data_IF_408284703403
#
_entry.id   IF_408284703403
#
_cell.length_a   1.000
_cell.length_b   1.000
_cell.length_c   1.000
_cell.angle_alpha   90.00
_cell.angle_beta   90.00
_cell.angle_gamma   90.00
#
_symmetry.space_group_name_H-M   'P 1'
#
loop_
_entity.id
_entity.type
_entity.pdbx_description
1 polymer ?
#
# COMPACT_ATOMS: atom_id res chain seq x y z
N UNK A 1 -69.81 -35.27 8.61
CA UNK A 1 -69.94 -34.76 10.12
C UNK A 1 -68.94 -33.78 10.79
N UNK A 2 -69.15 -32.89 10.85
CA UNK A 2 -68.51 -31.65 11.79
C UNK A 2 -68.03 -31.35 11.41
N UNK A 3 -67.23 -30.32 10.69
CA UNK A 3 -67.58 -28.33 10.77
C UNK A 3 -66.19 -28.35 11.51
N UNK A 4 -65.43 -27.26 11.24
CA UNK A 4 -65.09 -26.06 11.76
C UNK A 4 -64.20 -25.83 10.86
N UNK A 5 -64.36 -24.31 10.70
CA UNK A 5 -64.33 -23.16 9.78
C UNK A 5 -63.58 -22.02 10.99
N UNK A 6 -62.43 -21.45 10.38
CA UNK A 6 -62.23 -20.16 10.19
C UNK A 6 -60.64 -19.81 9.68
N UNK A 7 -61.27 -18.95 8.21
CA UNK A 7 -60.82 -17.41 7.74
C UNK A 7 -60.13 -16.85 8.43
N UNK A 8 -59.29 -16.01 7.41
CA UNK A 8 -58.82 -14.36 7.46
C UNK A 8 -57.22 -14.87 7.40
N UNK A 9 -56.48 -14.33 6.69
CA UNK A 9 -56.89 -12.98 5.34
C UNK A 9 -55.92 -13.14 4.09
N UNK A 10 -55.88 -12.44 3.45
CA UNK A 10 -55.38 -12.08 2.22
C UNK A 10 -54.44 -10.84 2.98
N UNK A 11 -52.84 -10.83 2.82
CA UNK A 11 -52.40 -9.70 2.09
C UNK A 11 -50.82 -9.70 0.90
N UNK A 12 -50.86 -9.49 -0.04
CA UNK A 12 -50.02 -9.35 -0.87
C UNK A 12 -49.05 -8.19 -0.57
N UNK A 13 -47.82 -8.63 -0.42
CA UNK A 13 -46.76 -7.12 -1.02
C UNK A 13 -45.35 -7.65 -0.63
N UNK A 14 -44.44 -7.42 -1.63
CA UNK A 14 -42.77 -8.18 -1.75
C UNK A 14 -42.52 -6.84 -0.53
N UNK A 15 -40.96 -7.25 0.13
CA UNK A 15 -39.84 -6.74 -0.21
C UNK A 15 -38.62 -7.60 0.47
N UNK A 16 -37.65 -7.61 -0.23
CA UNK A 16 -36.61 -7.84 -0.04
C UNK A 16 -35.83 -6.53 0.43
N UNK A 17 -34.91 -6.77 1.82
CA UNK A 17 -33.82 -5.46 2.26
C UNK A 17 -32.91 -5.77 3.06
N UNK A 18 -31.70 -6.66 2.26
CA UNK A 18 -30.21 -6.70 2.90
C UNK A 18 -30.35 -5.49 3.54
N UNK A 19 -29.59 -5.92 5.21
CA UNK A 19 -29.12 -4.64 5.47
C UNK A 19 -27.19 -4.55 5.31
N UNK A 20 -26.79 -4.02 4.26
CA UNK A 20 -25.52 -3.74 4.01
C UNK A 20 -25.12 -2.67 4.99
N UNK A 21 -24.18 -2.87 6.11
CA UNK A 21 -23.55 -1.67 6.65
C UNK A 21 -22.37 -1.50 6.03
N UNK A 22 -22.59 -0.71 4.98
CA UNK A 22 -21.16 0.07 4.43
C UNK A 22 -20.54 1.10 5.10
N UNK A 23 -19.55 0.91 5.92
CA UNK A 23 -18.47 1.92 6.47
C UNK A 23 -18.06 2.98 5.74
N UNK A 24 -18.63 3.79 5.12
CA UNK A 24 -18.04 4.82 3.68
C UNK A 24 -16.95 5.02 4.85
N UNK A 25 -15.31 4.96 4.78
CA UNK A 25 -14.58 5.53 4.87
C UNK A 25 -14.43 6.45 3.76
N UNK A 26 -14.80 7.12 2.96
CA UNK A 26 -14.44 8.04 2.14
C UNK A 26 -13.25 8.76 2.29
N UNK A 27 -12.58 8.55 1.33
CA UNK A 27 -11.01 8.72 0.77
C UNK A 27 -11.30 10.66 0.86
N UNK A 28 -10.35 11.35 1.97
CA UNK A 28 -10.33 12.85 1.67
C UNK A 28 -10.41 12.86 0.08
N UNK A 29 -11.09 14.14 0.26
CA UNK A 29 -10.60 14.43 -2.03
C UNK A 29 -9.18 15.19 -1.47
N UNK A 30 -8.24 14.67 -2.59
CA UNK A 30 -7.51 15.24 -2.62
C UNK A 30 -7.87 16.10 -3.92
N UNK A 31 -7.78 17.14 -4.09
CA UNK A 31 -8.08 18.30 -4.95
C UNK A 31 -6.64 17.92 -6.38
N UNK A 32 -7.27 17.20 -7.50
CA UNK A 32 -6.25 17.34 -8.81
C UNK A 32 -7.31 18.21 -9.69
N UNK A 33 -6.67 19.34 -10.05
CA UNK A 33 -6.89 20.11 -10.92
C UNK A 33 -6.04 19.50 -12.16
N UNK A 34 -6.64 18.84 -12.99
CA UNK A 34 -6.40 18.01 -13.96
C UNK A 34 -6.56 19.42 -15.60
N UNK A 35 -5.25 19.31 -15.90
CA UNK A 35 -5.79 19.84 -17.49
C UNK A 35 -4.24 18.78 -18.51
N UNK A 36 -4.83 18.15 -19.56
CA UNK A 36 -3.96 17.46 -20.38
C UNK A 36 -3.25 18.29 -21.50
N UNK A 37 -2.31 17.61 -21.94
CA UNK A 37 -1.14 18.14 -22.28
C UNK A 37 -0.25 19.25 -22.74
N UNK A 38 1.14 19.38 -22.26
CA UNK A 38 1.69 20.21 -22.86
C UNK A 38 2.92 21.32 -22.16
N UNK A 39 4.33 20.53 -22.53
CA UNK A 39 5.36 21.60 -22.71
C UNK A 39 6.05 22.50 -21.15
N UNK A 40 6.85 22.07 -20.76
CA UNK A 40 7.74 22.42 -20.15
C UNK A 40 7.91 24.62 -20.50
N UNK A 41 7.56 24.95 -19.46
CA UNK A 41 8.29 26.17 -18.66
C UNK A 41 7.74 25.84 -17.21
N UNK A 42 8.87 26.19 -16.63
CA UNK A 42 8.24 26.94 -15.19
C UNK A 42 7.99 27.81 -14.68
N UNK A 43 6.55 27.80 -14.46
CA UNK A 43 5.89 28.96 -13.32
C UNK A 43 5.64 28.27 -12.15
N UNK A 44 5.02 28.01 -11.13
CA UNK A 44 4.70 27.43 -10.28
C UNK A 44 2.93 27.95 -9.96
N UNK A 45 1.96 27.13 -9.90
CA UNK A 45 0.87 27.09 -9.08
C UNK A 45 0.28 25.63 -8.82
N UNK A 46 1.20 24.55 -9.10
CA UNK A 46 0.51 23.20 -8.94
C UNK A 46 0.93 23.43 -7.42
N UNK A 47 -0.04 22.96 -6.36
CA UNK A 47 0.28 22.92 -4.20
C UNK A 47 0.87 21.81 -4.13
N UNK A 48 1.97 21.02 -4.86
CA UNK A 48 2.63 20.10 -4.40
C UNK A 48 4.46 20.42 -4.93
N UNK A 49 4.92 20.16 -3.56
CA UNK A 49 6.43 20.03 -3.66
C UNK A 49 7.10 18.83 -4.68
N UNK A 50 7.41 18.86 -5.58
CA UNK A 50 8.37 17.85 -5.77
C UNK A 50 9.12 17.52 -4.49
N UNK A 51 9.05 15.99 -3.84
CA UNK A 51 9.50 15.47 -3.08
C UNK A 51 10.58 14.53 -3.87
N UNK A 52 11.99 15.23 -3.03
CA UNK A 52 13.18 15.03 -3.41
C UNK A 52 13.82 13.26 -3.38
N UNK A 53 14.93 12.76 -3.36
CA UNK A 53 15.32 11.63 -2.68
C UNK A 53 14.40 10.02 -3.06
N UNK A 54 13.39 10.29 -4.15
CA UNK A 54 12.62 9.09 -4.69
C UNK A 54 13.16 8.60 -5.24
N UNK A 55 13.23 7.20 -5.53
CA UNK A 55 14.08 6.20 -6.62
C UNK A 55 14.32 4.90 -6.40
N UNK A 56 14.82 3.71 -6.84
CA UNK A 56 15.01 2.44 -6.47
C UNK A 56 16.13 2.38 -5.37
N UNK A 57 15.62 2.01 -4.43
CA UNK A 57 16.67 1.60 -3.70
C UNK A 57 17.86 0.65 -3.64
N UNK A 58 18.94 0.50 -4.22
CA UNK A 58 19.93 -0.09 -5.05
C UNK A 58 20.01 -1.26 -4.30
N UNK A 59 20.43 -1.05 -2.73
CA UNK A 59 20.83 -2.08 -1.54
C UNK A 59 19.62 -3.27 -1.73
N UNK A 60 18.47 -2.82 -2.06
CA UNK A 60 17.14 -3.36 -1.28
C UNK A 60 16.79 -3.91 -2.93
N UNK A 61 17.32 -4.38 -4.19
CA UNK A 61 16.97 -4.54 -5.38
C UNK A 61 17.73 -5.49 -5.86
N UNK A 62 16.55 -6.79 -6.11
CA UNK A 62 17.55 -8.08 -6.91
C UNK A 62 16.93 -8.69 -8.31
N UNK A 63 17.93 -8.60 -9.40
CA UNK A 63 18.05 -9.25 -10.66
C UNK A 63 17.80 -8.32 -11.68
N UNK A 64 16.39 -8.47 -12.08
CA UNK A 64 16.49 -7.08 -13.53
C UNK A 64 14.61 -6.95 -13.16
N UNK A 65 14.20 -6.30 -12.10
CA UNK A 65 13.10 -6.29 -11.76
C UNK A 65 12.83 -4.52 -12.59
N UNK A 66 11.39 -4.24 -12.80
CA UNK A 66 10.98 -2.70 -12.96
C UNK A 66 10.45 -1.73 -11.81
N UNK A 67 10.91 -1.14 -11.42
CA UNK A 67 10.32 0.17 -10.72
C UNK A 67 10.44 1.34 -11.30
N UNK A 68 8.94 1.97 -11.48
CA UNK A 68 8.85 3.10 -12.78
C UNK A 68 8.08 3.71 -12.29
N UNK A 69 8.35 5.25 -12.42
CA UNK A 69 6.89 6.09 -12.29
C UNK A 69 6.53 6.56 -14.02
N UNK A 70 5.31 6.22 -13.94
CA UNK A 70 4.26 6.13 -15.33
C UNK A 70 3.36 6.79 -15.30
N UNK A 71 2.58 6.99 -16.83
CA UNK A 71 1.11 7.48 -16.69
C UNK A 71 0.35 6.11 -16.38
N UNK A 72 -0.40 6.21 -15.81
CA UNK A 72 -1.85 4.95 -16.06
C UNK A 72 -1.48 4.31 -14.79
N UNK A 73 -2.50 2.90 -14.76
CA UNK A 73 -3.05 2.37 -15.39
C UNK A 73 -4.16 3.37 -15.52
N UNK A 74 -4.94 3.15 -17.01
CA UNK A 74 -5.98 4.02 -17.49
C UNK A 74 -6.94 3.21 -18.00
N UNK A 75 -8.54 3.23 -17.68
CA UNK A 75 -9.71 2.62 -18.44
C UNK A 75 -9.78 1.36 -19.00
N UNK A 76 -8.88 0.29 -18.54
CA UNK A 76 -8.56 -0.72 -19.13
C UNK A 76 -9.75 -2.06 -18.25
N UNK A 77 -10.36 -2.65 -18.97
CA UNK A 77 -11.02 -3.79 -18.34
C UNK A 77 -12.62 -3.12 -18.70
N UNK A 78 -12.94 -2.59 -19.10
CA UNK A 78 -14.13 -1.26 -19.09
C UNK A 78 -14.61 -1.33 -18.24
N UNK A 79 -13.77 -0.90 -16.87
CA UNK A 79 -13.54 0.16 -15.93
C UNK A 79 -14.18 1.52 -16.55
N UNK A 80 -15.10 2.17 -15.33
CA UNK A 80 -15.04 3.78 -15.90
C UNK A 80 -15.09 4.23 -14.73
N UNK A 81 -15.31 5.86 -14.55
CA UNK A 81 -14.70 6.71 -13.12
C UNK A 81 -13.55 6.34 -12.40
N UNK A 82 -13.76 6.77 -10.94
CA UNK A 82 -12.55 6.99 -10.71
C UNK A 82 -11.63 5.48 -10.10
N UNK A 83 -12.45 4.28 -10.44
CA UNK A 83 -11.42 3.10 -10.51
C UNK A 83 -10.76 2.87 -11.56
N UNK A 84 -10.94 3.85 -12.75
CA UNK A 84 -10.37 3.31 -14.01
C UNK A 84 -9.45 4.25 -13.83
N UNK A 85 -8.57 4.81 -13.66
CA UNK A 85 -7.26 5.89 -13.61
C UNK A 85 -6.43 6.18 -11.68
N UNK A 86 -5.40 6.22 -11.93
CA UNK A 86 -4.45 6.91 -10.62
C UNK A 86 -5.45 7.51 -9.87
N UNK A 87 -5.77 6.85 -8.43
CA UNK A 87 -6.26 8.16 -7.67
C UNK A 87 -5.93 9.85 -6.60
N UNK A 88 -4.48 9.91 -7.08
CA UNK A 88 -4.02 11.12 -6.81
C UNK A 88 -3.77 11.96 -7.96
N UNK A 89 -3.20 11.23 -9.51
CA UNK A 89 -3.14 12.32 -10.51
C UNK A 89 -3.57 11.06 -11.99
N UNK A 90 -2.07 11.84 -12.41
CA UNK A 90 -2.76 10.83 -14.01
C UNK A 90 -1.49 9.70 -14.09
N UNK A 91 0.13 9.75 -12.94
CA UNK A 91 0.80 8.52 -13.21
C UNK A 91 0.17 7.72 -11.70
N UNK A 92 1.06 6.12 -11.94
CA UNK A 92 1.34 6.21 -10.50
C UNK A 92 3.22 5.03 -10.60
N UNK A 93 3.58 4.55 -9.36
CA UNK A 93 4.68 3.81 -9.73
C UNK A 93 4.27 2.18 -10.11
N UNK A 94 4.62 2.07 -11.38
CA UNK A 94 4.84 0.81 -12.29
C UNK A 94 5.78 0.33 -11.13
N UNK A 95 5.42 -1.38 -10.75
CA UNK A 95 6.03 -2.03 -10.49
C UNK A 95 6.11 -3.84 -11.04
N UNK A 96 7.42 -4.39 -11.34
CA UNK A 96 7.31 -5.35 -12.03
C UNK A 96 8.36 -6.48 -11.60
N UNK A 97 8.35 -7.87 -11.15
CA UNK A 97 9.22 -8.66 -10.31
C UNK A 97 8.61 -9.74 -10.96
N UNK A 98 9.62 -10.70 -11.41
CA UNK A 98 9.30 -12.28 -12.31
C UNK A 98 10.00 -13.14 -11.14
N UNK A 99 9.69 -14.16 -11.06
CA UNK A 99 9.88 -15.34 -11.15
C UNK A 99 10.81 -16.16 -11.64
N UNK A 100 11.43 -17.18 -10.83
CA UNK A 100 12.36 -18.03 -11.72
C UNK A 100 13.24 -16.94 -12.86
N UNK A 101 13.41 -16.14 -12.75
CA UNK A 101 14.19 -15.09 -13.85
C UNK A 101 16.00 -14.67 -13.02
N UNK A 102 16.44 -15.44 -11.83
CA UNK A 102 17.15 -14.94 -11.40
C UNK A 102 18.23 -16.74 -11.17
N UNK A 103 19.54 -16.56 -11.44
CA UNK A 103 20.12 -17.99 -10.66
C UNK A 103 20.06 -18.01 -9.11
N UNK A 104 19.85 -17.17 -8.56
CA UNK A 104 19.71 -17.52 -7.00
C UNK A 104 18.79 -18.63 -6.92
N UNK A 105 19.50 -19.09 -5.29
CA UNK A 105 18.08 -19.66 -4.47
C UNK A 105 17.65 -19.40 -3.53
N UNK A 106 16.02 -19.40 -3.79
CA UNK A 106 15.04 -19.80 -4.99
C UNK A 106 15.98 -18.28 -5.81
N UNK A 107 15.52 -18.85 -7.18
CA UNK A 107 15.36 -17.86 -8.15
C UNK A 107 14.12 -16.89 -8.11
N UNK A 108 14.32 -15.86 -7.61
CA UNK A 108 13.65 -14.40 -7.67
C UNK A 108 14.54 -12.85 -7.49
N UNK A 109 12.92 -12.30 -8.14
CA UNK A 109 13.33 -10.68 -8.20
C UNK A 109 12.99 -10.22 -6.52
N UNK A 110 13.57 -8.62 -6.78
CA UNK A 110 12.77 -8.24 -5.65
C UNK A 110 13.21 -6.66 -5.57
N UNK A 111 12.27 -5.43 -5.87
CA UNK A 111 12.36 -4.22 -6.33
C UNK A 111 11.93 -3.78 -4.70
N UNK A 112 12.41 -2.48 -4.04
CA UNK A 112 12.25 -0.96 -3.55
C UNK A 112 12.45 0.07 -4.20
N UNK A 113 11.30 0.60 -4.48
CA UNK A 113 11.31 2.34 -4.82
C UNK A 113 10.46 2.98 -3.64
N UNK A 114 11.81 3.97 -2.79
CA UNK A 114 11.30 4.77 -1.70
C UNK A 114 12.65 5.92 -1.96
N UNK A 115 12.19 6.35 -0.37
CA UNK A 115 13.37 7.55 0.06
C UNK A 115 13.95 7.60 0.98
N UNK A 116 15.30 7.34 0.68
CA UNK A 116 16.65 6.75 1.84
C UNK A 116 16.71 7.82 2.90
N UNK A 117 16.15 9.36 2.73
CA UNK A 117 16.85 10.57 3.31
C UNK A 117 15.64 11.58 3.84
N UNK A 118 14.81 11.54 3.43
CA UNK A 118 13.92 12.24 4.46
C UNK A 118 13.14 12.04 5.68
N UNK A 119 12.88 10.69 5.62
CA UNK A 119 12.71 9.77 6.83
C UNK A 119 13.34 9.46 8.02
N UNK A 120 14.55 9.61 7.48
CA UNK A 120 15.85 9.13 8.35
C UNK A 120 16.00 9.74 9.57
N UNK A 121 15.59 9.39 10.93
CA UNK A 121 15.69 9.39 12.28
C UNK A 121 14.11 9.92 12.87
N UNK A 122 13.16 9.75 11.64
CA UNK A 122 11.63 10.06 11.96
C UNK A 122 11.59 8.73 12.95
N UNK A 123 10.68 8.95 13.87
CA UNK A 123 9.97 8.00 15.16
C UNK A 123 9.18 7.04 14.56
N UNK A 124 9.31 5.92 15.17
CA UNK A 124 8.30 4.87 14.52
C UNK A 124 6.87 5.13 15.24
N UNK A 125 7.22 5.38 16.70
CA UNK A 125 6.02 6.03 17.45
C UNK A 125 4.70 7.19 16.92
N UNK A 126 5.68 7.54 16.29
CA UNK A 126 4.75 8.86 15.41
C UNK A 126 4.02 8.58 14.14
N UNK A 127 4.31 7.34 13.51
CA UNK A 127 3.04 6.93 12.22
C UNK A 127 1.92 6.72 12.88
N UNK A 128 1.19 7.40 12.22
CA UNK A 128 -0.18 7.21 12.58
C UNK A 128 -1.41 6.90 11.49
N UNK A 129 -0.62 6.76 10.23
CA UNK A 129 -1.67 6.21 9.05
C UNK A 129 -0.50 6.54 7.83
N UNK A 130 -0.67 5.05 7.46
CA UNK A 130 -0.04 4.59 6.63
C UNK A 130 -0.87 3.69 5.93
N UNK A 131 -0.27 3.57 3.69
CA UNK A 131 -1.44 2.63 2.80
C UNK A 131 -0.66 3.20 1.51
N UNK A 132 -1.98 2.89 0.87
CA UNK A 132 -1.48 3.30 -0.88
C UNK A 132 -3.06 2.85 -1.16
N UNK A 133 -2.91 3.09 -2.74
CA UNK A 133 -4.01 2.05 -3.51
C UNK A 133 -3.17 1.36 -4.54
N UNK A 134 -3.93 0.18 -4.79
CA UNK A 134 -2.95 -0.45 -5.77
C UNK A 134 -4.15 -0.84 -7.05
N UNK A 135 -3.13 -1.27 -8.56
CA UNK A 135 -4.13 -1.78 -9.38
C UNK A 135 -3.39 -3.05 -9.41
N UNK A 136 -4.17 -4.42 -9.01
CA UNK A 136 -4.02 -5.70 -8.42
C UNK A 136 -4.72 -6.29 -9.90
N UNK A 137 -4.34 -7.08 -10.76
CA UNK A 137 -4.22 -7.91 -11.66
C UNK A 137 -4.76 -8.91 -11.51
N UNK A 138 -6.03 -9.91 -12.20
CA UNK A 138 -6.25 -11.24 -12.27
C UNK A 138 -5.33 -12.32 -12.50
N UNK A 139 -4.15 -11.78 -13.35
CA UNK A 139 -2.89 -12.24 -13.78
C UNK A 139 -2.33 -12.41 -12.49
N UNK A 140 -1.55 -11.63 -11.65
CA UNK A 140 -1.02 -11.60 -10.28
C UNK A 140 -1.80 -12.60 -8.96
N UNK A 141 -3.25 -12.31 -9.31
CA UNK A 141 -3.77 -13.40 -8.83
C UNK A 141 -4.03 -14.65 -8.61
N UNK A 142 -4.17 -14.90 -10.17
CA UNK A 142 -4.05 -16.37 -10.68
C UNK A 142 -2.55 -16.77 -10.48
N UNK A 143 -1.62 -16.02 -9.95
CA UNK A 143 -0.03 -16.25 -10.28
C UNK A 143 -0.22 -16.97 -8.54
N UNK A 144 -0.17 -15.95 -8.07
CA UNK A 144 0.62 -15.63 -6.52
C UNK A 144 -0.89 -16.21 -5.38
N UNK A 145 -1.79 -16.55 -6.11
CA UNK A 145 -3.05 -16.09 -5.16
C UNK A 145 -3.49 -14.91 -4.91
N UNK A 146 -4.59 -14.65 -4.02
CA UNK A 146 -5.50 -13.43 -3.60
C UNK A 146 -4.49 -12.47 -2.84
N UNK A 147 -3.88 -12.72 -2.05
CA UNK A 147 -2.65 -11.81 -1.24
C UNK A 147 -1.62 -11.75 -1.99
N UNK A 148 -1.02 -11.62 -3.00
CA UNK A 148 -0.23 -11.50 -4.27
C UNK A 148 0.10 -9.56 -4.31
N UNK A 149 0.41 -9.26 -3.28
CA UNK A 149 0.25 -7.81 -3.29
C UNK A 149 1.61 -7.12 -2.83
N UNK A 150 2.01 -5.72 -3.65
CA UNK A 150 3.14 -4.97 -3.30
C UNK A 150 3.20 -4.72 -1.53
N UNK A 151 4.23 -4.20 -0.85
CA UNK A 151 4.00 -4.18 0.57
C UNK A 151 4.73 -2.21 1.09
N UNK A 152 4.54 -2.36 2.03
CA UNK A 152 5.21 -0.79 2.70
C UNK A 152 6.41 -1.63 3.33
N UNK A 153 7.62 -0.97 3.16
CA UNK A 153 8.54 -1.59 3.99
C UNK A 153 9.34 0.01 4.88
N UNK A 154 9.68 -0.72 6.17
CA UNK A 154 10.44 0.59 6.43
C UNK A 154 11.76 -0.17 7.56
N UNK A 155 13.19 0.05 6.78
CA UNK A 155 14.53 -0.10 7.08
C UNK A 155 14.38 0.81 8.40
N UNK A 156 14.28 0.42 9.92
CA UNK A 156 14.61 1.01 10.85
C UNK A 156 15.92 0.64 11.69
N UNK A 157 16.48 1.36 12.53
CA UNK A 157 17.09 0.89 14.12
C UNK A 157 15.69 0.63 14.99
N UNK A 158 15.83 -0.70 15.27
CA UNK A 158 15.00 -0.99 16.46
C UNK A 158 15.24 -0.38 17.93
N UNK A 159 16.31 0.11 17.82
CA UNK A 159 17.00 0.96 19.45
C UNK A 159 16.55 0.31 20.61
N UNK A 160 16.51 -1.32 20.30
CA UNK A 160 15.78 -1.99 21.50
C UNK A 160 16.93 -1.83 22.61
N UNK A 161 16.70 -1.62 23.71
CA UNK A 161 17.58 -1.42 25.36
C UNK A 161 18.49 -3.14 25.43
N UNK A 162 17.81 -4.38 25.04
CA UNK A 162 18.31 -5.57 25.12
C UNK A 162 19.03 -5.84 24.20
N UNK A 163 19.06 -5.18 23.03
CA UNK A 163 20.35 -5.35 21.58
C UNK A 163 20.62 -4.48 21.17
N UNK A 164 21.56 -4.21 22.17
CA UNK A 164 22.01 -2.57 21.67
C UNK A 164 23.05 -2.81 20.49
N UNK A 165 23.23 -3.47 20.23
CA UNK A 165 24.28 -3.94 18.82
C UNK A 165 23.46 -3.77 17.49
N UNK A 166 22.15 -4.22 18.05
CA UNK A 166 21.08 -4.67 16.92
C UNK A 166 20.39 -3.08 16.22
N UNK A 167 21.51 -2.45 15.14
CA UNK A 167 20.91 -1.60 14.49
C UNK A 167 19.75 -1.43 13.54
N UNK A 168 19.92 -2.48 13.00
CA UNK A 168 18.58 -2.55 11.75
C UNK A 168 17.62 -3.91 11.49
N UNK A 169 16.93 -3.33 11.71
CA UNK A 169 15.58 -4.74 11.04
C UNK A 169 15.20 -4.01 9.63
N UNK A 170 13.98 -4.76 9.24
CA UNK A 170 13.42 -4.12 8.25
C UNK A 170 11.59 -4.18 9.13
N UNK A 171 11.19 -3.48 8.80
CA UNK A 171 9.43 -3.72 9.41
C UNK A 171 8.92 -3.39 8.57
N UNK A 172 7.90 -4.92 8.03
CA UNK A 172 7.51 -4.91 6.40
C UNK A 172 5.97 -5.20 6.88
N UNK A 173 4.67 -4.35 6.14
CA UNK A 173 3.80 -4.50 6.25
C UNK A 173 3.18 -5.04 4.77
N UNK A 174 2.23 -6.73 5.61
CA UNK A 174 1.54 -7.29 4.20
C UNK A 174 0.25 -7.21 3.75
N UNK A 175 -0.17 -6.47 2.88
CA UNK A 175 -1.64 -6.20 2.54
C UNK A 175 -2.78 -7.36 2.92
N UNK A 176 -3.56 -7.32 2.99
CA UNK A 176 -4.92 -8.51 3.21
C UNK A 176 -5.00 -8.22 1.48
N UNK A 177 -5.30 -9.43 0.79
CA UNK A 177 -5.70 -8.89 -0.49
C UNK A 177 -6.38 -8.07 -1.29
N UNK A 178 -6.03 -7.71 -2.12
CA UNK A 178 -6.91 -6.64 -2.88
C UNK A 178 -8.41 -6.66 -3.11
N UNK A 179 -9.56 -5.84 -2.34
CA UNK A 179 -10.57 -6.32 -2.38
C UNK A 179 -12.01 -6.06 -4.08
N UNK A 180 -10.73 -5.73 -4.77
CA UNK A 180 -10.87 -5.57 -6.82
C UNK A 180 -9.64 -5.78 -7.22
N UNK A 181 -9.85 -6.70 -8.64
CA UNK A 181 -9.01 -6.56 -9.42
C UNK A 181 -8.85 -5.84 -11.10
N UNK A 182 -8.11 -5.69 -11.36
CA UNK A 182 -8.31 -5.24 -12.82
C UNK A 182 -8.60 -3.24 -13.26
N UNK A 183 -8.67 -2.92 -11.71
CA UNK A 183 -9.07 -1.32 -11.65
C UNK A 183 -8.46 -1.09 -10.40
N UNK A 184 -8.55 0.35 -10.29
CA UNK A 184 -7.80 0.47 -8.55
C UNK A 184 -8.78 0.32 -7.38
N UNK A 185 -7.52 0.16 -7.00
CA UNK A 185 -8.48 -0.20 -5.45
C UNK A 185 -9.07 0.78 -4.53
N UNK A 186 -9.78 0.92 -3.34
CA UNK A 186 -9.81 1.83 -2.59
C UNK A 186 -8.39 2.12 -1.81
N UNK A 187 -8.40 2.82 -0.84
CA UNK A 187 -7.56 3.14 0.23
C UNK A 187 -6.98 1.84 1.16
N UNK A 188 -5.69 1.27 0.54
CA UNK A 188 -5.71 0.14 1.72
C UNK A 188 -4.78 0.82 2.99
N UNK A 189 -5.72 0.44 4.37
CA UNK A 189 -4.74 1.44 5.40
C UNK A 189 -3.95 0.70 5.94
N UNK A 190 -2.85 0.44 5.96
CA UNK A 190 -1.50 -0.63 6.65
C UNK A 190 -1.89 -0.49 8.42
N UNK A 191 -2.63 0.66 9.12
CA UNK A 191 -2.56 0.82 10.42
C UNK A 191 -3.68 -0.31 10.67
N UNK A 192 -5.15 -0.12 10.30
CA UNK A 192 -6.14 -1.06 10.20
C UNK A 192 -6.41 -2.45 9.89
N UNK A 193 -5.40 -3.14 8.41
CA UNK A 193 -5.11 -4.11 7.63
C UNK A 193 -4.22 -4.73 7.19
N UNK A 194 -4.51 -6.15 6.96
CA UNK A 194 -3.19 -6.79 6.92
C UNK A 194 -2.19 -7.12 8.22
N UNK A 195 -1.23 -7.53 7.99
CA UNK A 195 -0.21 -7.52 9.23
C UNK A 195 1.35 -7.42 8.81
N UNK A 196 1.97 -6.81 10.06
CA UNK A 196 3.30 -6.27 10.43
C UNK A 196 4.15 -7.60 10.75
N UNK A 197 5.32 -7.55 10.19
CA UNK A 197 6.61 -8.11 11.00
C UNK A 197 7.75 -7.59 10.95
N UNK A 198 8.87 -8.05 11.44
CA UNK A 198 10.24 -7.47 11.67
C UNK A 198 11.04 -8.66 10.95
N UNK A 199 12.02 -8.76 9.85
CA UNK A 199 12.69 -9.20 9.48
C UNK A 199 13.96 -9.57 10.17
N UNK A 200 14.06 -9.53 11.39
CA UNK A 200 15.29 -10.28 12.58
C UNK A 200 13.91 -10.43 13.02
N UNK A 201 14.74 -11.06 14.46
CA UNK A 201 14.08 -11.23 15.50
C UNK A 201 14.28 -10.37 16.69
N UNK A 202 14.46 -9.45 16.72
CA UNK A 202 14.62 -8.42 17.98
C UNK A 202 13.55 -8.52 18.28
N UNK A 203 11.94 -8.39 18.43
CA UNK A 203 10.90 -8.90 18.81
C UNK A 203 9.86 -10.12 18.54
N UNK A 204 8.85 -10.37 19.43
CA UNK A 204 8.10 -11.49 19.15
C UNK A 204 7.87 -11.05 17.47
N UNK A 205 7.19 -9.81 17.15
CA UNK A 205 6.77 -9.63 15.58
C UNK A 205 7.41 -10.38 14.69
N UNK A 206 7.65 -11.24 14.06
CA UNK A 206 8.15 -12.04 13.19
C UNK A 206 7.31 -12.31 11.88
N UNK A 207 8.03 -12.80 10.61
CA UNK A 207 6.95 -13.13 9.65
C UNK A 207 6.56 -14.46 9.97
N UNK A 208 6.71 -15.22 10.55
CA UNK A 208 6.06 -16.16 11.37
C UNK A 208 4.89 -16.43 13.01
N UNK A 209 5.38 -15.08 12.96
CA UNK A 209 4.24 -14.56 14.63
C UNK A 209 4.28 -13.28 14.25
N UNK A 210 2.98 -13.00 13.19
CA UNK A 210 2.51 -11.62 12.42
C UNK A 210 2.17 -10.74 13.29
N UNK A 211 2.16 -9.43 13.55
CA UNK A 211 1.13 -8.63 14.34
C UNK A 211 0.68 -8.08 13.74
N UNK A 212 -0.21 -7.09 14.45
CA UNK A 212 -0.72 -6.13 14.32
C UNK A 212 0.00 -4.79 14.20
N UNK A 213 -0.24 -3.34 13.30
CA UNK A 213 0.33 -2.34 13.43
C UNK A 213 0.65 -1.68 14.53
N UNK A 214 -0.48 -1.87 15.57
CA UNK A 214 -0.18 -1.36 17.10
C UNK A 214 0.68 -2.32 17.71
N UNK A 215 0.33 -4.07 17.77
CA UNK A 215 1.20 -4.69 18.35
C UNK A 215 2.75 -4.66 18.00
N UNK A 216 3.13 -4.59 16.70
CA UNK A 216 4.61 -4.25 16.42
C UNK A 216 4.85 -3.08 17.25
N UNK A 217 4.21 -1.79 16.67
CA UNK A 217 4.77 -0.67 17.37
C UNK A 217 5.03 -0.68 18.84
N UNK A 218 3.81 -1.20 19.53
CA UNK A 218 4.07 -1.44 21.27
C UNK A 218 5.62 -2.87 21.40
N UNK A 219 5.81 -3.27 20.64
CA UNK A 219 6.83 -4.33 20.89
C UNK A 219 8.10 -3.54 20.67
N UNK A 220 8.30 -2.49 19.74
CA UNK A 220 9.34 -1.42 19.22
C UNK A 220 9.32 -0.66 20.95
N UNK A 221 8.47 -0.21 21.59
CA UNK A 221 8.67 0.42 23.20
C UNK A 221 8.78 -0.35 24.36
N UNK A 222 10.08 -0.80 24.28
CA UNK A 222 11.02 -1.05 25.52
C UNK A 222 11.00 -0.60 26.66
N UNK A 223 10.78 0.91 26.55
CA UNK A 223 11.16 1.66 27.55
C UNK A 223 12.56 2.59 27.44
N UNK A 224 13.30 2.50 26.64
CA UNK A 224 14.65 2.71 26.30
C UNK A 224 14.67 4.07 25.28
N UNK A 225 15.57 3.97 24.01
CA UNK A 225 15.52 4.93 22.94
C UNK A 225 14.59 4.57 22.04
N UNK A 226 14.04 5.35 21.16
CA UNK A 226 12.83 5.34 20.15
C UNK A 226 13.28 4.39 19.44
N UNK A 227 12.38 3.91 18.80
CA UNK A 227 12.95 2.95 16.96
C UNK A 227 12.72 4.16 15.98
N UNK A 228 14.15 4.30 15.18
CA UNK A 228 13.63 5.58 14.31
C UNK A 228 14.16 4.77 12.78
N UNK A 229 13.26 5.48 11.87
CA UNK A 229 13.52 4.98 10.59
C UNK A 229 14.49 5.45 10.17
N UNK A 230 15.10 4.29 9.06
CA UNK A 230 16.17 4.80 8.39
C UNK A 230 15.88 4.99 6.68
N UNK A 231 14.90 4.46 6.17
CA UNK A 231 14.34 4.81 4.84
C UNK A 231 12.90 4.21 4.97
N UNK A 232 11.91 4.57 3.85
CA UNK A 232 10.68 4.37 3.92
C UNK A 232 10.88 4.04 1.98
N UNK A 233 9.82 3.09 1.73
CA UNK A 233 9.96 2.13 0.78
C UNK A 233 8.35 1.07 0.54
N UNK A 234 8.23 1.46 -0.61
CA UNK A 234 6.84 0.33 -0.99
C UNK A 234 7.63 -0.18 -2.53
N UNK A 235 7.40 -1.71 -2.31
CA UNK A 235 7.93 -2.53 -3.40
C UNK A 235 7.77 -3.64 -3.41
N UNK A 236 7.62 -5.20 -3.62
CA UNK A 236 7.40 -6.46 -4.30
C UNK A 236 8.43 -7.39 -3.85
N UNK A 237 8.25 -8.25 -2.91
CA UNK A 237 9.26 -9.35 -2.68
C UNK A 237 9.44 -10.48 -3.39
N UNK A 238 10.38 -11.26 -2.86
CA UNK A 238 10.81 -12.81 -3.30
C UNK A 238 9.80 -13.98 -3.64
N UNK A 239 8.64 -13.59 -3.47
CA UNK A 239 7.84 -14.57 -2.99
C UNK A 239 7.09 -14.92 -4.32
N UNK A 240 6.17 -14.09 -5.20
CA UNK A 240 5.90 -14.34 -6.17
C UNK A 240 5.71 -13.12 -7.23
N UNK A 241 6.04 -13.66 -8.85
CA UNK A 241 5.74 -12.89 -9.51
C UNK A 241 4.32 -11.62 -9.52
N UNK A 242 4.50 -10.27 -9.76
CA UNK A 242 3.80 -9.22 -9.50
C UNK A 242 4.35 -8.56 -10.48
N UNK A 243 2.90 -7.51 -11.43
CA UNK A 243 3.29 -7.21 -12.47
C UNK A 243 1.98 -5.94 -11.96
N UNK A 244 1.87 -5.09 -11.96
CA UNK A 244 0.88 -3.80 -10.99
C UNK A 244 1.85 -2.13 -11.01
N UNK A 245 0.71 -1.84 -10.72
CA UNK A 245 1.10 -0.32 -9.99
C UNK A 245 0.20 0.09 -8.56
N UNK A 246 0.99 0.81 -8.05
CA UNK A 246 1.00 1.31 -6.69
C UNK A 246 0.82 3.15 -6.72
N UNK A 247 -0.31 3.69 -6.06
CA UNK A 247 -0.26 4.91 -6.29
C UNK A 247 -0.94 5.34 -4.77
N UNK A 248 -0.56 6.84 -4.26
CA UNK A 248 -0.51 7.63 -3.38
C UNK A 248 -0.03 7.36 -1.74
N UNK A 249 0.91 6.57 -1.96
CA UNK A 249 1.74 6.38 -0.62
C UNK A 249 1.50 7.37 0.58
N UNK A 250 1.07 7.29 1.38
CA UNK A 250 0.25 8.07 2.61
C UNK A 250 1.08 7.69 3.95
N UNK A 251 2.01 8.35 3.73
CA UNK A 251 2.73 8.21 5.40
C UNK A 251 2.34 9.80 6.59
N UNK A 252 1.88 9.56 7.51
CA UNK A 252 0.83 10.44 8.21
C UNK A 252 -0.21 11.40 7.78
N UNK A 253 0.29 12.41 7.11
CA UNK A 253 -0.17 13.41 6.73
C UNK A 253 -0.03 13.95 5.75
N UNK A 254 1.11 13.33 4.87
CA UNK A 254 1.61 13.72 3.70
C UNK A 254 1.18 12.25 2.96
N UNK A 255 0.70 12.53 1.45
CA UNK A 255 0.38 11.88 -0.04
C UNK A 255 1.88 12.14 -0.53
N UNK A 256 2.45 10.95 -1.25
CA UNK A 256 3.23 10.95 -2.37
C UNK A 256 2.70 10.35 -3.37
N UNK A 257 2.58 11.17 -3.72
CA UNK A 257 1.32 11.24 -5.36
C UNK A 257 2.86 10.71 -6.66
N UNK A 258 2.66 9.48 -7.24
CA UNK A 258 3.80 9.09 -7.87
C UNK A 258 2.95 9.29 -9.33
N UNK A 259 3.90 10.62 -9.87
CA UNK A 259 3.77 10.86 -11.24
C UNK A 259 4.95 10.52 -12.35
N UNK A 260 4.19 10.45 -13.39
CA UNK A 260 5.76 10.27 -14.73
C UNK A 260 6.97 10.84 -14.56
N UNK A 261 6.71 12.40 -14.17
CA UNK A 261 7.50 13.28 -14.33
C UNK A 261 8.25 13.24 -12.41
N UNK A 262 7.46 12.36 -11.64
CA UNK A 262 8.75 12.86 -10.10
C UNK A 262 7.63 12.38 -8.88
N UNK A 263 7.75 12.50 -8.23
CA UNK A 263 6.78 12.52 -6.83
C UNK A 263 6.49 13.65 -6.40
N UNK A 264 5.27 13.57 -6.19
CA UNK A 264 4.72 15.12 -5.52
C UNK A 264 4.06 14.54 -4.63
N UNK A 265 4.64 15.58 -3.26
CA UNK A 265 4.25 15.66 -2.03
C UNK A 265 2.71 16.36 -1.63
N UNK A 266 1.88 15.51 -1.49
CA UNK A 266 0.45 16.67 -1.14
C UNK A 266 0.20 16.54 0.49
N UNK A 267 -0.29 17.58 1.44
CA UNK A 267 -0.62 17.72 3.07
C UNK A 267 -2.13 16.88 2.59
N UNK A 268 -2.32 15.79 3.36
CA UNK A 268 -4.13 15.66 3.46
C UNK A 268 -4.52 16.16 5.17
N UNK A 269 -4.90 16.59 5.41
CA UNK A 269 -6.10 16.66 6.47
C UNK A 269 -7.04 15.97 6.95
#
# INVERSE_FOLDING_TARGET
MRFAKRRGGTLVAAAVAAIAAATLLGAAPASADGSPNGNGNGNGNGNGTSADHWGVITRNTIGSPVAELRNGPFGSFGVTGPAARPPYGTGSLGIEVADNSTTLNPPSEKVDFGNEVDFFGDRIRDLRNLGFHVFQTGENVTYGGPENMPNIRFEIDPNLSALPADNYSTMVWVPDAAPVTNRWSPFLDATTTGYWYLTGNETACTQAARCTFAELKASLDDGGEEATVLTAAVGKGRDHMWIGAVDGLRINNRVYDFEEDGVRERRVG
#
